data_IF_895607134498
#
_entry.id   IF_895607134498
#
_cell.length_a   1.000
_cell.length_b   1.000
_cell.length_c   1.000
_cell.angle_alpha   90.00
_cell.angle_beta   90.00
_cell.angle_gamma   90.00
#
_symmetry.space_group_name_H-M   'P 1'
#
loop_
_entity.id
_entity.type
_entity.pdbx_description
1 polymer ?
#
# COMPACT_ATOMS: atom_id res chain seq x y z
N UNK A 1 81.44 -103.62 27.33
CA UNK A 1 81.06 -103.47 28.32
C UNK A 1 81.14 -102.29 28.54
N UNK A 2 81.72 -101.24 28.74
CA UNK A 2 81.97 -100.19 29.35
C UNK A 2 81.00 -98.99 28.38
N UNK A 3 81.21 -99.34 27.27
CA UNK A 3 80.22 -97.99 26.24
C UNK A 3 78.61 -98.23 26.81
N UNK A 4 78.04 -99.56 26.73
CA UNK A 4 76.89 -99.92 27.43
C UNK A 4 76.52 -99.25 28.54
N UNK A 5 77.06 -99.34 29.53
CA UNK A 5 77.30 -98.74 30.70
C UNK A 5 76.70 -97.25 30.89
N UNK A 6 77.71 -96.92 30.01
CA UNK A 6 77.56 -95.45 29.93
C UNK A 6 76.26 -94.48 29.28
N UNK A 7 75.70 -95.36 27.90
CA UNK A 7 74.57 -94.88 27.61
C UNK A 7 73.42 -95.15 28.45
N UNK A 8 73.87 -96.31 29.45
CA UNK A 8 72.36 -96.95 30.05
C UNK A 8 72.55 -95.32 31.32
N UNK A 9 73.83 -95.05 31.95
CA UNK A 9 73.29 -94.28 32.77
C UNK A 9 72.96 -92.67 32.11
N UNK A 10 73.38 -92.16 30.94
CA UNK A 10 73.10 -91.25 30.10
C UNK A 10 71.17 -91.13 29.63
N UNK A 11 70.94 -92.77 29.50
CA UNK A 11 69.80 -92.49 29.15
C UNK A 11 68.69 -92.65 30.97
N UNK A 12 69.71 -92.88 31.85
CA UNK A 12 68.61 -92.47 33.09
C UNK A 12 68.65 -91.25 33.66
N UNK A 13 69.65 -90.39 33.26
CA UNK A 13 69.67 -88.92 33.34
C UNK A 13 68.45 -88.19 32.65
N UNK A 14 68.39 -88.50 31.50
CA UNK A 14 67.59 -87.99 30.51
C UNK A 14 65.86 -88.43 31.24
N UNK A 15 65.73 -89.95 31.22
CA UNK A 15 64.62 -90.10 32.00
C UNK A 15 63.99 -89.36 33.21
N UNK A 16 65.36 -89.20 34.52
CA UNK A 16 65.04 -88.31 35.42
C UNK A 16 64.58 -86.78 34.86
N UNK A 17 65.32 -86.27 34.19
CA UNK A 17 64.98 -85.05 33.42
C UNK A 17 63.61 -84.49 32.83
N UNK A 18 63.36 -85.97 32.24
CA UNK A 18 61.78 -86.14 31.17
C UNK A 18 60.94 -86.07 32.66
N UNK A 19 60.72 -86.94 33.21
CA UNK A 19 60.11 -86.60 34.80
C UNK A 19 59.79 -85.43 35.43
N UNK A 20 61.19 -84.84 35.58
CA UNK A 20 60.91 -83.65 36.27
C UNK A 20 60.60 -82.41 35.35
N UNK A 21 60.64 -82.42 33.70
CA UNK A 21 60.26 -81.44 33.07
C UNK A 21 58.56 -81.65 32.85
N UNK A 22 57.79 -83.02 32.92
CA UNK A 22 56.27 -83.84 33.11
C UNK A 22 55.89 -82.78 34.39
N UNK A 23 56.56 -82.92 35.79
CA UNK A 23 56.30 -82.48 36.47
C UNK A 23 56.20 -81.22 36.96
N UNK A 24 57.15 -80.67 36.50
CA UNK A 24 57.14 -79.00 35.81
C UNK A 24 55.73 -78.36 34.78
N UNK A 25 55.58 -79.20 33.65
CA UNK A 25 54.42 -78.55 33.52
C UNK A 25 53.02 -79.09 33.79
N UNK A 26 53.10 -80.01 34.65
CA UNK A 26 51.63 -80.34 35.33
C UNK A 26 51.07 -79.12 36.56
N UNK A 27 52.67 -78.44 37.15
CA UNK A 27 52.80 -77.50 37.88
C UNK A 27 52.27 -76.38 37.10
N UNK A 28 52.63 -75.96 35.79
CA UNK A 28 52.62 -74.85 35.46
C UNK A 28 50.86 -74.70 35.07
N UNK A 29 50.26 -75.91 34.47
CA UNK A 29 48.87 -76.05 33.45
C UNK A 29 48.04 -75.88 35.06
N UNK A 30 48.70 -76.39 36.39
CA UNK A 30 47.78 -76.18 37.40
C UNK A 30 47.64 -74.23 38.03
N UNK A 31 48.80 -73.71 37.80
CA UNK A 31 48.90 -72.79 38.00
C UNK A 31 48.19 -71.50 37.08
N UNK A 32 47.92 -71.89 35.49
CA UNK A 32 47.41 -71.56 34.62
C UNK A 32 45.82 -71.71 34.49
N UNK A 33 45.64 -72.81 35.04
CA UNK A 33 44.42 -72.86 35.15
C UNK A 33 43.89 -72.37 36.44
N UNK A 34 44.62 -72.12 37.70
CA UNK A 34 43.74 -71.21 38.67
C UNK A 34 43.86 -69.78 38.53
N UNK A 35 44.68 -69.39 37.75
CA UNK A 35 44.57 -67.91 37.50
C UNK A 35 43.31 -67.81 36.34
N UNK A 36 43.38 -68.63 35.52
CA UNK A 36 42.38 -68.63 34.65
C UNK A 36 40.91 -68.53 35.12
N UNK A 37 40.87 -69.66 35.96
CA UNK A 37 39.54 -69.62 37.06
C UNK A 37 39.18 -68.13 37.62
N UNK A 38 40.20 -67.79 37.92
CA UNK A 38 40.31 -66.35 39.37
C UNK A 38 39.99 -65.37 37.75
N UNK A 39 40.31 -65.45 37.23
CA UNK A 39 39.70 -64.34 35.87
C UNK A 39 38.52 -64.25 35.43
N UNK A 40 38.42 -65.69 35.42
CA UNK A 40 37.03 -65.59 34.70
C UNK A 40 35.99 -65.01 35.84
N UNK A 41 36.08 -65.60 37.13
CA UNK A 41 35.65 -65.39 38.36
C UNK A 41 34.83 -63.52 38.44
N UNK A 42 36.68 -62.80 37.98
CA UNK A 42 36.10 -61.71 38.03
C UNK A 42 35.68 -60.87 36.76
N UNK A 43 35.88 -61.64 35.69
CA UNK A 43 34.89 -61.34 34.75
C UNK A 43 33.36 -61.10 35.14
N UNK A 44 32.97 -62.47 35.56
CA UNK A 44 31.52 -62.27 35.83
C UNK A 44 31.16 -61.90 36.96
N UNK A 45 31.89 -61.39 38.06
CA UNK A 45 31.06 -59.88 38.62
C UNK A 45 31.44 -58.69 38.35
N UNK A 46 32.32 -58.72 37.42
CA UNK A 46 32.44 -57.15 36.54
C UNK A 46 31.02 -57.07 35.60
N UNK A 47 30.44 -58.20 35.07
CA UNK A 47 29.18 -58.45 34.11
C UNK A 47 28.23 -57.48 35.12
N UNK A 48 28.00 -58.16 35.99
CA UNK A 48 27.05 -58.15 37.41
C UNK A 48 26.58 -56.69 37.73
N UNK A 49 28.05 -56.30 37.29
CA UNK A 49 28.02 -54.55 38.29
C UNK A 49 27.87 -53.86 36.57
N UNK A 50 28.16 -53.99 35.77
CA UNK A 50 28.22 -53.55 34.48
C UNK A 50 26.47 -53.64 34.45
N UNK A 51 25.99 -54.67 34.65
CA UNK A 51 24.18 -54.79 33.94
C UNK A 51 23.77 -53.75 35.08
N UNK A 52 24.17 -53.89 36.30
CA UNK A 52 23.05 -53.09 37.55
C UNK A 52 23.24 -51.56 36.95
N UNK A 53 24.87 -50.94 37.27
CA UNK A 53 25.10 -49.52 36.69
C UNK A 53 24.18 -49.27 34.81
N UNK A 54 23.63 -50.19 33.97
CA UNK A 54 22.78 -50.02 32.84
C UNK A 54 21.62 -49.52 33.24
N UNK A 55 21.01 -50.52 34.20
CA UNK A 55 19.76 -50.39 35.07
C UNK A 55 19.55 -49.06 35.20
N UNK A 56 20.80 -49.01 36.51
CA UNK A 56 20.34 -47.32 37.06
C UNK A 56 20.53 -46.29 35.72
N UNK A 57 21.32 -46.22 34.72
CA UNK A 57 20.98 -44.96 34.14
C UNK A 57 19.94 -45.00 33.18
N UNK A 58 19.74 -46.02 32.98
CA UNK A 58 18.01 -46.06 32.15
C UNK A 58 16.97 -45.68 33.27
N UNK A 59 16.91 -46.19 34.72
CA UNK A 59 15.81 -45.38 35.40
C UNK A 59 16.21 -44.26 35.88
N UNK A 60 17.57 -43.53 35.92
CA UNK A 60 17.80 -41.87 35.94
C UNK A 60 17.27 -41.20 34.56
N UNK A 61 17.54 -41.72 32.79
CA UNK A 61 17.12 -41.13 31.92
C UNK A 61 15.66 -41.03 31.81
N UNK A 62 14.58 -41.84 32.43
CA UNK A 62 13.14 -42.21 32.35
C UNK A 62 12.94 -40.93 33.27
N UNK A 63 13.36 -40.96 34.34
CA UNK A 63 13.28 -39.78 35.40
C UNK A 63 13.45 -38.25 34.95
N UNK A 64 14.59 -38.11 34.37
CA UNK A 64 14.90 -37.08 33.57
C UNK A 64 13.88 -36.54 32.36
N UNK A 65 13.49 -37.44 31.77
CA UNK A 65 13.12 -36.94 30.78
C UNK A 65 11.23 -36.63 30.74
N UNK A 66 10.83 -37.57 32.29
CA UNK A 66 9.66 -37.17 32.60
C UNK A 66 9.56 -35.56 33.76
N UNK A 67 10.78 -35.11 33.66
CA UNK A 67 11.02 -33.76 34.73
C UNK A 67 11.01 -33.10 33.55
N UNK A 68 11.84 -33.18 32.59
CA UNK A 68 12.25 -32.25 31.26
C UNK A 68 10.64 -32.50 30.94
N UNK A 69 9.70 -32.61 30.64
CA UNK A 69 8.75 -32.80 30.11
C UNK A 69 7.51 -32.19 30.60
N UNK A 70 7.73 -32.00 32.33
CA UNK A 70 7.10 -31.70 32.90
C UNK A 70 7.45 -30.01 33.08
N UNK A 71 8.41 -29.63 32.95
CA UNK A 71 9.09 -27.98 33.20
C UNK A 71 8.75 -27.54 31.65
N UNK A 72 8.87 -28.39 30.60
CA UNK A 72 8.31 -27.41 29.33
C UNK A 72 6.64 -27.39 29.30
N UNK A 73 5.86 -28.21 29.99
CA UNK A 73 4.39 -27.98 30.24
C UNK A 73 4.07 -26.45 30.58
N UNK A 74 4.92 -26.68 32.10
CA UNK A 74 4.70 -25.38 32.67
C UNK A 74 5.55 -24.10 32.48
N UNK A 75 6.68 -24.46 31.88
CA UNK A 75 7.33 -23.10 30.95
C UNK A 75 6.22 -22.55 29.74
N UNK A 76 5.61 -23.74 29.33
CA UNK A 76 4.36 -23.15 28.34
C UNK A 76 2.88 -22.60 28.69
N UNK A 77 3.04 -23.26 30.06
CA UNK A 77 1.51 -22.78 30.48
C UNK A 77 1.59 -20.94 30.73
N UNK A 78 2.85 -21.11 31.29
CA UNK A 78 3.35 -19.32 31.90
C UNK A 78 3.87 -18.57 30.92
N UNK A 79 4.15 -19.02 30.14
CA UNK A 79 4.38 -18.45 28.58
C UNK A 79 2.93 -17.74 27.95
N UNK A 80 1.96 -19.05 27.90
CA UNK A 80 0.53 -18.45 27.75
C UNK A 80 0.35 -17.44 28.23
N UNK A 81 -0.06 -17.40 29.67
CA UNK A 81 -0.37 -16.69 30.87
C UNK A 81 0.04 -15.43 30.62
N UNK A 82 1.81 -15.11 30.23
CA UNK A 82 2.66 -13.79 30.00
C UNK A 82 1.91 -13.37 28.85
N UNK A 83 1.42 -14.01 28.02
CA UNK A 83 1.31 -13.44 26.45
C UNK A 83 0.29 -12.39 26.64
N UNK A 84 -1.18 -13.86 27.31
CA UNK A 84 -2.69 -13.17 27.90
C UNK A 84 -2.25 -12.03 28.29
N UNK A 85 -1.59 -11.83 29.66
CA UNK A 85 -1.62 -10.34 30.28
C UNK A 85 -0.89 -9.46 29.63
N UNK A 86 -0.17 -9.79 28.79
CA UNK A 86 1.20 -8.74 28.03
C UNK A 86 -0.83 -8.23 26.82
N UNK A 87 -1.21 -8.64 25.94
CA UNK A 87 -2.30 -8.61 25.50
C UNK A 87 -3.61 -7.77 26.11
N UNK A 88 -3.80 -7.95 27.34
CA UNK A 88 -4.46 -7.08 28.66
C UNK A 88 -4.33 -5.91 28.45
N UNK A 89 -2.73 -5.95 29.30
CA UNK A 89 -2.21 -4.46 29.56
C UNK A 89 -2.03 -3.68 27.81
N UNK A 90 -1.98 -4.11 26.82
CA UNK A 90 -1.81 -3.54 25.42
C UNK A 90 -3.25 -3.01 25.46
N UNK A 91 -4.60 -4.02 25.39
CA UNK A 91 -5.25 -3.44 25.07
C UNK A 91 -5.94 -2.09 26.32
N UNK A 92 -5.53 -2.28 27.26
CA UNK A 92 -5.84 -1.47 28.34
C UNK A 92 -4.51 0.05 27.97
N UNK A 93 -3.79 -0.28 27.80
CA UNK A 93 -2.82 1.28 27.59
C UNK A 93 -3.49 1.92 25.94
N UNK A 94 -3.90 0.94 24.83
CA UNK A 94 -4.80 1.50 24.06
C UNK A 94 -5.98 2.10 23.97
N UNK A 95 -6.59 1.58 24.99
CA UNK A 95 -8.43 2.21 24.65
C UNK A 95 -8.36 3.43 25.65
N UNK A 96 -7.49 3.04 27.07
CA UNK A 96 -7.13 4.36 27.94
C UNK A 96 -6.15 5.14 27.87
N UNK A 97 -5.09 4.99 27.84
CA UNK A 97 -3.95 5.81 26.95
C UNK A 97 -3.55 6.65 25.74
N UNK A 98 -4.01 5.85 24.67
CA UNK A 98 -3.86 6.12 23.23
C UNK A 98 -5.04 6.83 22.59
N UNK A 99 -6.08 7.02 23.59
CA UNK A 99 -7.32 7.37 22.78
C UNK A 99 -6.74 9.28 22.67
N UNK A 100 -7.68 9.70 21.71
CA UNK A 100 -7.39 11.10 21.51
C UNK A 100 -8.43 11.76 22.14
N UNK A 101 -9.26 11.08 23.39
CA UNK A 101 -10.00 11.77 24.69
C UNK A 101 -9.28 12.22 25.48
N UNK A 102 -8.08 10.90 25.81
CA UNK A 102 -7.16 11.08 26.88
C UNK A 102 -6.06 12.29 26.73
N UNK A 103 -5.40 12.08 25.31
CA UNK A 103 -4.28 12.89 25.20
C UNK A 103 -5.00 14.28 24.99
N UNK A 104 -6.12 14.41 24.54
CA UNK A 104 -6.30 15.92 24.22
C UNK A 104 -6.77 16.25 25.70
N UNK A 105 -7.05 15.46 26.35
CA UNK A 105 -7.93 16.23 27.82
C UNK A 105 -6.47 16.22 28.69
N UNK A 106 -5.31 15.64 28.88
CA UNK A 106 -4.33 15.62 29.27
C UNK A 106 -3.15 16.92 28.50
N UNK A 107 -3.68 17.74 27.25
CA UNK A 107 -2.86 18.44 26.85
C UNK A 107 -3.81 19.48 27.19
N UNK A 108 -4.94 19.65 27.56
CA UNK A 108 -5.61 20.63 27.84
C UNK A 108 -5.44 21.24 29.40
N UNK A 109 -5.25 20.22 30.29
CA UNK A 109 -4.68 19.86 31.50
C UNK A 109 -3.60 20.41 32.26
N UNK A 110 -2.65 20.29 31.11
CA UNK A 110 -1.27 20.83 31.19
C UNK A 110 -1.02 22.43 30.62
N UNK A 111 -1.83 22.73 30.05
CA UNK A 111 -1.88 24.34 29.95
C UNK A 111 -2.71 25.14 30.59
N UNK A 112 -3.78 24.41 31.18
CA UNK A 112 -4.45 24.82 32.31
C UNK A 112 -3.75 25.16 33.34
N UNK A 113 -2.79 24.31 34.10
CA UNK A 113 -2.36 24.66 35.07
C UNK A 113 -1.49 26.17 34.94
N UNK A 114 -0.33 25.62 33.40
CA UNK A 114 -0.08 26.67 33.11
C UNK A 114 -0.48 28.30 33.26
N UNK A 115 -1.73 28.19 32.73
CA UNK A 115 -2.62 29.48 33.03
C UNK A 115 -2.93 29.74 34.50
N UNK A 116 -3.39 28.96 35.26
CA UNK A 116 -3.31 28.97 36.59
C UNK A 116 -2.51 29.62 37.49
N UNK A 117 -1.15 29.28 37.04
CA UNK A 117 0.44 29.72 37.81
C UNK A 117 0.18 31.75 37.04
N UNK A 118 -0.37 32.12 35.94
CA UNK A 118 -0.14 33.16 35.43
C UNK A 118 -1.08 34.43 36.05
N UNK A 119 -1.73 33.34 37.01
CA UNK A 119 -3.14 34.02 37.65
C UNK A 119 -2.39 35.26 38.81
N UNK A 120 -2.96 36.32 38.49
CA UNK A 120 -2.32 37.54 39.80
C UNK A 120 -3.50 37.44 40.39
N UNK A 121 -3.06 37.12 42.12
CA UNK A 121 -3.50 37.45 43.32
C UNK A 121 -4.40 38.47 44.03
N UNK A 122 -5.12 39.51 44.09
CA UNK A 122 -5.68 40.37 44.40
C UNK A 122 -4.94 41.09 45.76
N UNK A 123 -4.44 41.96 45.86
CA UNK A 123 -4.65 42.95 47.05
C UNK A 123 -5.62 44.09 47.27
N UNK A 124 -6.68 43.66 46.91
CA UNK A 124 -7.69 45.47 46.01
C UNK A 124 -8.95 44.83 45.27
N UNK A 125 -9.66 45.57 45.70
CA UNK A 125 -11.18 45.03 45.15
C UNK A 125 -11.41 44.71 43.05
N UNK A 126 -10.50 46.01 42.84
CA UNK A 126 -10.66 46.27 41.73
C UNK A 126 -9.86 44.87 40.94
N UNK A 127 -7.89 44.59 41.40
CA UNK A 127 -7.92 43.37 41.33
C UNK A 127 -8.40 42.07 41.29
N UNK A 128 -9.43 42.07 42.22
CA UNK A 128 -9.90 40.81 42.30
C UNK A 128 -11.19 40.67 41.41
N UNK A 129 -11.53 41.82 40.38
CA UNK A 129 -12.22 41.24 39.11
C UNK A 129 -11.58 40.76 38.13
N UNK A 130 -10.64 41.49 38.20
CA UNK A 130 -9.38 41.12 36.87
C UNK A 130 -9.14 39.49 37.36
N UNK A 131 -9.08 38.62 38.18
CA UNK A 131 -8.24 37.68 38.68
C UNK A 131 -9.79 36.78 38.27
N UNK A 132 -11.10 37.53 39.00
CA UNK A 132 -12.08 36.56 38.43
C UNK A 132 -12.43 35.86 37.08
N UNK A 133 -11.93 37.25 36.18
CA UNK A 133 -11.78 37.09 34.85
C UNK A 133 -11.10 36.79 34.11
N UNK A 134 -9.64 36.16 34.64
CA UNK A 134 -8.73 35.68 34.30
C UNK A 134 -9.14 34.10 34.81
N UNK A 135 -9.31 33.63 35.91
CA UNK A 135 -10.22 32.30 36.12
C UNK A 135 -11.00 31.95 34.93
N UNK A 136 -12.05 32.69 35.08
CA UNK A 136 -12.75 32.40 34.10
C UNK A 136 -12.23 31.99 32.70
N UNK A 137 -11.44 32.89 32.33
CA UNK A 137 -10.67 32.71 30.90
C UNK A 137 -9.61 31.56 30.37
N UNK A 138 -9.24 31.04 31.79
CA UNK A 138 -8.52 29.67 31.87
C UNK A 138 -9.40 28.72 31.64
N UNK A 139 -10.59 28.72 32.08
CA UNK A 139 -11.74 27.69 31.87
C UNK A 139 -11.94 27.47 30.97
N UNK A 140 -12.65 28.42 29.47
CA UNK A 140 -12.87 28.39 28.52
C UNK A 140 -11.74 28.03 27.85
N UNK A 141 -10.90 28.47 27.74
CA UNK A 141 -9.17 28.00 27.18
C UNK A 141 -9.24 26.45 27.30
N UNK A 142 -9.51 26.04 28.81
CA UNK A 142 -8.85 24.70 28.69
C UNK A 142 -10.21 23.75 27.95
N UNK A 143 -11.19 24.22 27.66
CA UNK A 143 -11.76 23.68 26.92
C UNK A 143 -11.70 23.80 25.62
N UNK A 144 -11.62 24.99 24.72
CA UNK A 144 -11.67 25.09 23.67
C UNK A 144 -9.81 24.49 22.88
N UNK A 145 -9.28 24.25 24.24
CA UNK A 145 -7.94 23.57 23.68
C UNK A 145 -7.94 22.41 23.72
N UNK A 146 -8.67 21.43 24.73
CA UNK A 146 -9.10 20.07 24.20
C UNK A 146 -10.16 20.37 22.89
N UNK A 147 -10.75 20.69 22.73
CA UNK A 147 -11.71 20.83 21.43
C UNK A 147 -10.75 20.53 20.48
N UNK A 148 -9.96 21.66 20.31
CA UNK A 148 -9.11 21.81 18.94
C UNK A 148 -7.62 20.91 19.09
N UNK A 149 -7.50 20.15 20.37
CA UNK A 149 -6.32 18.80 19.73
C UNK A 149 -7.04 17.88 19.34
N UNK A 150 -8.18 17.58 20.22
CA UNK A 150 -9.32 16.81 19.52
C UNK A 150 -9.96 16.46 18.10
N UNK A 151 -9.48 17.52 17.41
CA UNK A 151 -9.97 17.96 16.28
C UNK A 151 -9.12 17.94 15.60
N UNK A 152 -7.76 18.10 15.64
CA UNK A 152 -6.79 17.77 14.69
C UNK A 152 -5.79 16.61 14.94
N UNK A 153 -6.38 15.41 15.73
CA UNK A 153 -5.63 14.32 15.69
C UNK A 153 -6.99 13.59 15.26
N UNK A 154 -7.94 14.07 15.12
CA UNK A 154 -9.19 12.74 14.41
C UNK A 154 -8.94 13.86 12.95
N UNK A 155 -8.35 14.79 12.77
CA UNK A 155 -8.00 14.77 11.07
C UNK A 155 -7.15 14.01 10.86
N UNK A 156 -5.80 14.15 11.37
CA UNK A 156 -4.74 13.23 11.21
C UNK A 156 -4.90 11.90 11.11
N UNK A 157 -5.86 10.99 11.99
CA UNK A 157 -6.15 10.13 11.60
C UNK A 157 -7.12 9.54 10.37
N UNK A 158 -8.02 10.71 10.13
CA UNK A 158 -8.57 10.43 8.88
C UNK A 158 -7.66 10.86 7.74
N UNK A 159 -6.62 11.80 7.88
CA UNK A 159 -5.57 11.79 6.75
C UNK A 159 -5.10 10.31 6.43
N UNK A 160 -4.54 9.80 8.00
CA UNK A 160 -3.90 8.55 7.20
C UNK A 160 -4.47 7.49 7.17
N UNK A 161 -6.04 7.08 7.45
CA UNK A 161 -6.68 6.37 6.92
C UNK A 161 -7.69 6.78 5.31
N UNK A 162 -7.71 8.05 4.99
CA UNK A 162 -7.81 8.31 3.57
C UNK A 162 -7.43 9.35 3.10
N UNK A 163 -6.77 8.41 2.09
CA UNK A 163 -5.67 9.21 1.23
C UNK A 163 -5.77 9.96 0.07
N UNK A 164 -7.57 10.37 0.02
CA UNK A 164 -8.05 11.16 -0.75
C UNK A 164 -8.36 12.49 0.14
N UNK A 165 -8.61 12.56 1.32
CA UNK A 165 -9.35 13.50 1.95
C UNK A 165 -8.50 14.37 1.91
N UNK A 166 -6.90 14.94 1.59
CA UNK A 166 -5.84 15.83 0.34
C UNK A 166 -7.24 16.30 -0.54
N UNK A 167 -7.81 16.12 -1.26
CA UNK A 167 -8.67 16.77 -2.45
C UNK A 167 -9.87 16.95 -1.45
N UNK A 168 -10.05 16.91 -0.49
CA UNK A 168 -11.52 17.30 0.63
C UNK A 168 -11.40 18.95 1.08
N UNK A 169 -9.58 18.64 1.43
CA UNK A 169 -9.27 20.44 1.92
C UNK A 169 -9.35 21.44 0.85
N UNK A 170 -9.54 21.42 -0.26
CA UNK A 170 -9.63 22.43 -1.15
C UNK A 170 -11.16 22.93 -1.10
N UNK A 171 -12.17 22.20 -0.91
CA UNK A 171 -13.73 22.40 -1.12
C UNK A 171 -13.96 23.30 -0.30
N UNK A 172 -14.91 24.24 -0.89
CA UNK A 172 -15.50 25.59 -0.30
C UNK A 172 -17.16 25.01 -0.22
N UNK A 173 -17.91 24.96 0.82
CA UNK A 173 -19.27 24.85 0.92
C UNK A 173 -19.96 25.04 -0.49
N UNK A 174 -19.09 26.18 -1.14
CA UNK A 174 -20.05 26.23 -2.40
C UNK A 174 -20.14 25.10 -3.37
N UNK A 175 -19.15 24.59 -3.66
CA UNK A 175 -18.62 23.42 -4.12
C UNK A 175 -19.62 21.96 -4.07
N UNK A 176 -20.14 22.15 -3.31
CA UNK A 176 -20.66 20.99 -2.66
C UNK A 176 -22.24 20.53 -2.78
N UNK A 177 -22.82 21.80 -3.12
CA UNK A 177 -24.20 22.18 -3.40
C UNK A 177 -24.45 22.44 -5.00
N UNK A 178 -23.12 22.45 -5.77
CA UNK A 178 -23.36 22.19 -6.87
C UNK A 178 -23.05 21.03 -8.45
N UNK A 179 -23.11 19.66 -7.74
CA UNK A 179 -22.90 18.68 -7.83
C UNK A 179 -24.54 17.50 -8.36
N UNK A 180 -25.47 18.51 -8.81
CA UNK A 180 -26.67 17.83 -9.84
C UNK A 180 -26.23 17.47 -10.96
N UNK A 181 -25.71 16.85 -11.34
CA UNK A 181 -24.85 16.61 -12.78
C UNK A 181 -26.46 16.19 -13.56
N UNK A 182 -27.47 16.17 -13.03
CA UNK A 182 -28.87 15.49 -13.92
C UNK A 182 -29.31 17.02 -14.68
N UNK A 183 -28.81 18.21 -14.56
CA UNK A 183 -29.40 18.98 -15.67
C UNK A 183 -29.29 18.91 -17.02
N UNK A 184 -30.29 18.74 -17.46
CA UNK A 184 -30.44 18.11 -19.43
C UNK A 184 -30.03 19.32 -20.01
N UNK A 185 -28.96 19.22 -21.15
CA UNK A 185 -28.12 19.74 -21.72
C UNK A 185 -28.68 20.76 -22.92
N UNK A 186 -30.14 21.11 -22.93
CA UNK A 186 -30.97 21.92 -23.72
C UNK A 186 -30.75 23.29 -22.85
N UNK A 187 -30.63 23.86 -21.73
CA UNK A 187 -30.49 24.22 -20.96
C UNK A 187 -29.20 25.05 -20.83
N UNK A 188 -28.50 24.33 -21.06
CA UNK A 188 -26.83 24.58 -21.08
C UNK A 188 -26.66 25.64 -22.20
N UNK A 189 -27.20 26.15 -23.33
CA UNK A 189 -26.60 27.68 -24.13
C UNK A 189 -27.75 28.41 -23.46
N UNK A 190 -28.86 28.37 -23.19
CA UNK A 190 -30.01 29.23 -22.63
C UNK A 190 -29.44 29.88 -20.94
N UNK A 191 -28.98 28.72 -20.41
CA UNK A 191 -27.79 29.45 -19.50
C UNK A 191 -26.85 30.03 -19.77
N UNK A 192 -26.22 29.79 -20.50
CA UNK A 192 -25.12 30.15 -21.26
C UNK A 192 -25.42 32.07 -21.96
N UNK A 193 -26.37 32.57 -22.57
CA UNK A 193 -26.50 33.50 -23.52
C UNK A 193 -27.78 33.18 -23.21
N UNK A 194 -28.41 34.77 -22.92
CA UNK A 194 -29.52 35.15 -22.52
C UNK A 194 -30.76 35.11 -23.66
N UNK A 195 -31.96 35.15 -23.50
CA UNK A 195 -33.01 34.94 -24.47
C UNK A 195 -32.95 36.60 -25.07
N UNK A 196 -32.78 37.60 -24.38
CA UNK A 196 -32.18 38.64 -25.23
C UNK A 196 -31.28 39.10 -26.88
N UNK A 197 -30.06 38.26 -25.86
CA UNK A 197 -28.81 38.28 -26.39
C UNK A 197 -29.21 37.78 -27.94
N UNK A 198 -29.95 36.35 -27.78
CA UNK A 198 -30.27 35.47 -28.85
C UNK A 198 -31.43 36.00 -29.72
N UNK A 199 -31.97 36.91 -29.53
CA UNK A 199 -32.93 37.94 -30.31
C UNK A 199 -32.05 38.96 -31.68
N UNK A 200 -31.15 39.06 -31.10
CA UNK A 200 -29.79 39.98 -31.86
C UNK A 200 -28.66 39.58 -32.17
N UNK A 201 -28.50 38.35 -32.15
CA UNK A 201 -27.64 37.34 -32.97
C UNK A 201 -27.53 36.42 -33.80
N UNK A 202 -26.81 36.25 -34.81
CA UNK A 202 -26.69 35.08 -35.78
C UNK A 202 -26.58 33.66 -35.13
N UNK A 203 -26.86 32.30 -35.59
CA UNK A 203 -26.90 31.27 -34.73
C UNK A 203 -25.50 31.04 -34.93
N UNK A 204 -24.59 31.65 -35.76
CA UNK A 204 -22.79 31.28 -35.32
C UNK A 204 -22.22 32.68 -34.27
N UNK A 205 -22.81 33.57 -33.77
CA UNK A 205 -22.75 34.61 -32.98
C UNK A 205 -23.02 33.92 -31.54
N UNK A 206 -24.37 33.21 -31.56
CA UNK A 206 -24.68 32.74 -30.38
C UNK A 206 -24.15 31.49 -29.48
N UNK A 207 -23.51 30.41 -30.83
CA UNK A 207 -22.62 29.51 -30.60
C UNK A 207 -21.02 29.78 -29.70
N UNK A 208 -20.30 31.11 -30.91
CA UNK A 208 -19.44 31.78 -30.26
C UNK A 208 -19.22 32.20 -28.95
N UNK A 209 -20.76 33.15 -28.38
CA UNK A 209 -20.95 33.51 -27.45
C UNK A 209 -20.83 32.45 -26.02
N UNK A 210 -21.87 31.41 -26.13
CA UNK A 210 -22.04 30.35 -25.23
C UNK A 210 -20.70 29.50 -25.13
N UNK A 211 -19.63 29.18 -25.93
CA UNK A 211 -18.51 28.67 -26.34
C UNK A 211 -17.49 29.68 -25.25
N UNK A 212 -17.48 31.29 -25.26
CA UNK A 212 -16.78 32.17 -24.72
C UNK A 212 -17.09 32.12 -23.07
N UNK A 213 -18.59 32.05 -23.10
CA UNK A 213 -18.99 32.19 -21.60
C UNK A 213 -19.04 30.90 -21.20
N UNK A 214 -18.69 29.74 -21.49
CA UNK A 214 -17.95 28.51 -20.87
C UNK A 214 -17.20 28.49 -20.47
N UNK A 215 -16.01 29.45 -21.41
CA UNK A 215 -14.41 29.03 -21.14
C UNK A 215 -14.51 30.54 -19.69
N UNK A 216 -15.05 31.38 -20.16
CA UNK A 216 -15.08 32.56 -18.82
C UNK A 216 -15.68 31.91 -17.75
N UNK A 217 -16.35 31.07 -17.17
CA UNK A 217 -17.14 31.51 -16.33
C UNK A 217 -16.61 30.75 -15.00
N UNK A 218 -16.79 30.75 -13.61
CA UNK A 218 -16.28 30.02 -12.79
C UNK A 218 -16.85 28.69 -12.30
N UNK A 219 -15.69 28.03 -13.16
CA UNK A 219 -15.74 26.14 -12.74
C UNK A 219 -15.56 26.35 -11.49
N UNK A 220 -16.49 24.78 -10.95
CA UNK A 220 -16.39 23.99 -9.23
C UNK A 220 -14.45 23.32 -10.00
N UNK A 221 -14.48 22.41 -8.83
CA UNK A 221 -13.03 21.65 -8.67
C UNK A 221 -13.42 20.44 -9.87
N UNK A 222 -14.61 19.74 -10.18
CA UNK A 222 -14.97 18.58 -10.71
C UNK A 222 -14.68 18.99 -12.18
N UNK A 223 -15.58 20.18 -12.62
CA UNK A 223 -15.32 21.05 -13.92
C UNK A 223 -14.10 20.77 -14.71
N UNK A 224 -13.09 21.47 -13.26
CA UNK A 224 -11.78 22.34 -13.57
C UNK A 224 -10.73 21.09 -14.19
N UNK A 225 -10.84 20.17 -13.29
CA UNK A 225 -10.45 18.50 -12.98
C UNK A 225 -10.91 18.00 -14.89
N UNK A 226 -12.10 17.87 -15.36
CA UNK A 226 -12.95 17.25 -16.73
C UNK A 226 -12.31 18.13 -17.75
N UNK A 227 -12.13 19.36 -17.41
CA UNK A 227 -11.88 20.23 -18.48
C UNK A 227 -10.30 20.14 -18.62
N UNK A 228 -9.30 19.95 -17.82
CA UNK A 228 -7.71 19.49 -17.21
C UNK A 228 -7.67 18.55 -18.76
N UNK A 229 -8.54 16.93 -17.75
CA UNK A 229 -8.64 15.83 -18.81
C UNK A 229 -8.48 16.04 -20.04
N UNK A 230 -9.50 16.69 -20.70
CA UNK A 230 -10.11 17.39 -21.73
C UNK A 230 -8.60 17.83 -22.50
N UNK A 231 -8.02 18.65 -21.48
CA UNK A 231 -6.70 19.21 -22.30
C UNK A 231 -5.59 18.32 -22.64
N UNK A 232 -5.37 17.15 -21.50
CA UNK A 232 -4.56 16.10 -21.72
C UNK A 232 -5.22 15.34 -22.96
N UNK A 233 -6.38 14.73 -22.82
CA UNK A 233 -6.66 14.57 -24.05
C UNK A 233 -6.77 14.76 -25.62
N UNK A 234 -6.99 16.13 -25.77
CA UNK A 234 -6.25 17.13 -26.60
C UNK A 234 -4.81 16.67 -26.99
N UNK A 235 -3.78 17.22 -26.00
CA UNK A 235 -2.98 16.80 -26.58
C UNK A 235 -2.16 15.33 -27.23
N UNK A 236 -3.00 14.63 -26.64
CA UNK A 236 -2.20 12.87 -27.19
C UNK A 236 -3.41 12.36 -28.05
N UNK A 237 -4.35 13.22 -28.48
CA UNK A 237 -5.05 13.13 -29.67
C UNK A 237 -4.00 14.16 -30.95
N UNK A 238 -3.90 15.09 -30.82
CA UNK A 238 -2.71 15.83 -31.48
C UNK A 238 -1.39 15.12 -31.76
N UNK A 239 -1.21 13.55 -30.93
CA UNK A 239 -0.08 13.20 -30.95
C UNK A 239 -0.62 11.92 -31.77
N UNK A 240 -1.59 11.42 -32.37
CA UNK A 240 -1.80 11.16 -32.64
C UNK A 240 -3.01 9.43 -32.32
N UNK A 241 -2.87 9.92 -30.90
CA UNK A 241 -3.40 8.87 -30.00
C UNK A 241 -5.19 8.72 -30.25
N UNK A 242 -5.58 7.32 -30.18
CA UNK A 242 -6.92 7.27 -29.85
C UNK A 242 -7.37 7.11 -28.39
N UNK A 243 -7.79 8.42 -28.01
CA UNK A 243 -8.16 9.13 -26.69
C UNK A 243 -9.88 8.62 -26.08
N UNK A 244 -9.56 7.43 -25.04
CA UNK A 244 -10.66 7.65 -24.62
C UNK A 244 -11.26 8.02 -22.99
N UNK A 245 -11.66 9.47 -22.83
CA UNK A 245 -12.28 9.57 -21.71
C UNK A 245 -12.84 9.07 -20.67
N UNK A 246 -12.09 8.59 -19.88
CA UNK A 246 -12.65 6.86 -19.04
C UNK A 246 -13.05 7.84 -17.76
N UNK A 247 -12.15 8.73 -17.15
CA UNK A 247 -12.94 9.40 -16.21
C UNK A 247 -14.57 10.64 -16.18
N UNK A 248 -14.38 10.73 -17.10
CA UNK A 248 -15.33 11.58 -17.33
C UNK A 248 -16.72 11.14 -17.61
N UNK A 249 -16.63 9.38 -17.74
CA UNK A 249 -17.48 8.35 -18.00
C UNK A 249 -17.93 7.56 -16.87
N UNK A 250 -16.88 7.50 -16.49
CA UNK A 250 -17.39 6.16 -15.33
C UNK A 250 -17.39 6.74 -13.83
N UNK A 251 -16.97 8.40 -13.51
CA UNK A 251 -17.22 9.13 -12.43
C UNK A 251 -16.09 8.49 -11.29
N UNK A 252 -17.01 8.32 -10.46
CA UNK A 252 -16.41 7.66 -9.22
C UNK A 252 -16.07 6.17 -9.34
N UNK A 253 -16.58 5.21 -10.33
CA UNK A 253 -16.12 4.28 -10.35
C UNK A 253 -14.43 4.01 -11.76
N UNK A 254 -14.45 4.97 -11.71
CA UNK A 254 -13.28 4.73 -13.16
C UNK A 254 -11.59 4.27 -12.06
N UNK A 255 -11.85 4.32 -10.96
CA UNK A 255 -10.68 3.82 -10.07
C UNK A 255 -9.70 4.85 -9.78
N UNK A 256 -9.48 5.80 -10.60
CA UNK A 256 -8.13 6.25 -10.73
C UNK A 256 -7.82 6.51 -12.21
N UNK A 257 -8.17 5.82 -12.87
CA UNK A 257 -7.43 6.29 -14.89
C UNK A 257 -8.61 7.13 -15.30
N UNK A 258 -8.01 8.11 -15.93
CA UNK A 258 -8.47 9.22 -16.44
C UNK A 258 -8.85 9.07 -17.79
N UNK A 259 -7.43 8.78 -18.78
CA UNK A 259 -7.39 8.69 -20.10
C UNK A 259 -6.82 7.58 -20.22
N UNK A 260 -7.63 6.77 -21.60
CA UNK A 260 -6.76 5.88 -22.07
C UNK A 260 -6.40 6.38 -23.32
N UNK A 261 -4.94 6.07 -23.76
CA UNK A 261 -4.65 6.26 -25.01
C UNK A 261 -4.04 5.41 -25.72
N UNK A 262 -4.87 4.82 -27.02
CA UNK A 262 -4.44 3.92 -28.19
C UNK A 262 -3.62 4.34 -29.26
N UNK A 263 -2.42 4.00 -29.33
CA UNK A 263 -1.40 3.84 -30.68
C UNK A 263 -1.28 2.75 -31.04
N UNK A 264 -1.34 2.13 -32.35
CA UNK A 264 -1.07 0.65 -32.55
C UNK A 264 -1.15 -0.04 -31.44
N UNK A 265 0.23 -0.91 -30.89
CA UNK A 265 0.33 -1.56 -30.10
C UNK A 265 0.22 -1.32 -28.67
N UNK A 266 0.39 0.08 -28.59
CA UNK A 266 0.83 1.15 -26.97
C UNK A 266 -0.39 1.82 -26.74
N UNK A 267 -0.50 1.46 -25.16
CA UNK A 267 -1.73 1.71 -24.63
C UNK A 267 -0.89 2.63 -23.44
N UNK A 268 -1.54 3.63 -23.24
CA UNK A 268 -1.07 4.65 -22.07
C UNK A 268 -2.40 4.92 -21.34
N UNK A 269 -2.22 4.69 -19.75
CA UNK A 269 -3.29 4.47 -18.72
C UNK A 269 -2.54 6.03 -17.92
N UNK A 270 -3.55 6.84 -18.06
CA UNK A 270 -3.14 8.47 -17.48
C UNK A 270 -4.23 8.76 -16.66
N UNK A 271 -3.20 9.12 -15.84
CA UNK A 271 -4.29 9.75 -14.28
C UNK A 271 -3.90 11.37 -14.56
N UNK A 272 -4.78 12.46 -14.03
CA UNK A 272 -4.46 13.57 -14.41
C UNK A 272 -4.94 14.40 -13.17
N UNK A 273 -4.01 14.94 -12.68
CA UNK A 273 -4.05 15.63 -11.52
C UNK A 273 -3.72 17.36 -11.93
N UNK A 274 -4.70 17.94 -11.24
CA UNK A 274 -5.00 19.71 -11.94
C UNK A 274 -4.71 20.27 -10.49
N UNK A 275 -3.64 19.90 -9.41
CA UNK A 275 -3.34 21.17 -8.28
C UNK A 275 -2.91 22.25 -8.52
N UNK A 276 -3.08 22.94 -7.29
CA UNK A 276 -2.22 23.99 -6.91
C UNK A 276 -0.93 23.78 -6.80
N UNK A 277 0.05 24.51 -7.51
CA UNK A 277 1.77 25.11 -7.50
C UNK A 277 2.24 24.39 -5.95
N UNK A 278 1.33 24.98 -5.16
CA UNK A 278 1.92 25.38 -3.29
C UNK A 278 1.59 23.85 -2.81
N UNK A 279 0.67 22.87 -3.70
CA UNK A 279 0.76 21.64 -3.14
C UNK A 279 1.25 20.55 -3.59
N UNK A 280 2.35 20.05 -3.14
CA UNK A 280 3.08 18.87 -3.89
C UNK A 280 2.05 17.24 -3.61
N UNK A 281 2.32 16.47 -4.79
CA UNK A 281 1.73 15.22 -5.03
C UNK A 281 2.73 14.27 -3.94
N UNK A 282 1.89 13.17 -2.81
CA UNK A 282 2.19 12.51 -2.39
C UNK A 282 2.61 11.07 -3.15
N UNK A 283 3.03 10.14 -2.34
CA UNK A 283 2.78 8.33 -3.20
C UNK A 283 1.76 8.01 -3.18
N UNK A 284 0.18 8.25 -2.40
CA UNK A 284 -0.49 7.61 -2.13
C UNK A 284 -0.93 7.86 -3.66
N UNK A 285 -1.03 9.07 -4.34
CA UNK A 285 -1.23 9.03 -5.64
C UNK A 285 -0.98 8.33 -7.08
N UNK A 286 0.62 7.76 -6.81
CA UNK A 286 0.99 7.09 -7.51
C UNK A 286 0.38 6.05 -7.14
N UNK A 287 0.95 5.24 -6.34
CA UNK A 287 0.16 4.00 -5.36
C UNK A 287 -1.08 3.43 -6.36
N UNK A 288 -2.29 4.40 -6.26
CA UNK A 288 -3.35 4.24 -6.64
C UNK A 288 -3.59 4.35 -8.18
N UNK A 289 -2.85 4.51 -8.75
CA UNK A 289 -2.54 4.65 -10.60
C UNK A 289 -1.85 3.51 -10.71
N UNK A 290 -1.02 2.73 -9.71
CA UNK A 290 -0.54 1.57 -10.01
C UNK A 290 -1.29 0.28 -9.77
N UNK A 291 -1.84 0.35 -8.73
CA UNK A 291 -2.86 -0.56 -8.58
C UNK A 291 -3.87 -0.73 -9.72
N UNK A 292 -4.74 0.24 -9.78
CA UNK A 292 -5.52 0.28 -10.83
C UNK A 292 -5.13 -0.19 -12.23
N UNK A 293 -3.68 0.47 -13.00
CA UNK A 293 -2.88 -0.09 -14.03
C UNK A 293 -2.87 -1.40 -13.66
N UNK A 294 -2.52 -2.08 -12.55
CA UNK A 294 -2.09 -3.47 -12.41
C UNK A 294 -3.54 -3.91 -12.87
N UNK A 295 -4.73 -3.91 -12.50
CA UNK A 295 -6.28 -4.40 -12.72
C UNK A 295 -6.53 -3.73 -13.69
N UNK A 296 -6.30 -3.30 -14.43
CA UNK A 296 -6.74 -2.86 -15.86
C UNK A 296 -6.05 -3.79 -16.87
N UNK A 297 -4.46 -4.47 -16.40
CA UNK A 297 -3.58 -5.19 -17.21
C UNK A 297 -4.37 -6.64 -17.12
N UNK A 298 -4.42 -7.12 -15.91
CA UNK A 298 -5.05 -8.52 -15.35
C UNK A 298 -6.18 -8.80 -16.02
N UNK A 299 -7.05 -7.57 -16.57
CA UNK A 299 -8.42 -7.46 -16.90
C UNK A 299 -8.51 -7.57 -18.50
N UNK A 300 -7.21 -7.62 -18.99
CA UNK A 300 -7.18 -7.11 -20.48
C UNK A 300 -6.39 -8.19 -21.51
N UNK A 301 -5.43 -8.23 -20.63
CA UNK A 301 -3.74 -9.36 -21.47
C UNK A 301 -4.18 -10.46 -20.83
N UNK A 302 -4.26 -10.53 -19.54
CA UNK A 302 -4.04 -11.87 -18.65
C UNK A 302 -5.33 -12.59 -17.99
N UNK A 303 -5.98 -12.71 -18.73
CA UNK A 303 -7.24 -13.89 -18.08
C UNK A 303 -6.77 -15.20 -17.71
N UNK A 304 -5.38 -15.31 -17.70
CA UNK A 304 -5.19 -16.94 -17.33
C UNK A 304 -4.46 -16.93 -15.67
N UNK A 305 -4.49 -15.65 -14.96
CA UNK A 305 -3.93 -15.80 -14.03
C UNK A 305 -4.73 -15.33 -12.88
N UNK A 306 -6.68 -15.53 -13.05
CA UNK A 306 -7.34 -15.42 -12.01
C UNK A 306 -7.58 -16.78 -11.06
N UNK A 307 -6.24 -17.71 -11.48
CA UNK A 307 -6.71 -18.88 -10.54
C UNK A 307 -5.44 -18.85 -9.93
N UNK A 308 -4.15 -17.91 -9.64
CA UNK A 308 -2.80 -17.98 -9.06
C UNK A 308 -2.37 -17.67 -7.68
N UNK A 309 -2.79 -18.61 -7.11
CA UNK A 309 -2.18 -18.23 -5.75
C UNK A 309 -0.84 -18.57 -5.36
N UNK A 310 0.26 -18.11 -6.35
CA UNK A 310 1.23 -17.26 -6.13
C UNK A 310 1.60 -16.55 -5.72
N UNK A 311 2.98 -15.91 -5.59
CA UNK A 311 3.60 -14.73 -5.06
C UNK A 311 3.55 -13.63 -6.45
N UNK A 312 2.64 -12.71 -6.52
CA UNK A 312 2.68 -11.93 -7.90
C UNK A 312 3.20 -11.40 -8.53
N UNK A 313 4.33 -10.44 -7.47
CA UNK A 313 5.53 -10.46 -8.15
C UNK A 313 6.64 -11.41 -8.52
N UNK A 314 6.74 -12.37 -8.08
CA UNK A 314 7.47 -13.28 -8.27
C UNK A 314 8.14 -13.87 -9.82
N UNK A 315 6.43 -14.27 -10.24
CA UNK A 315 6.03 -14.89 -11.36
C UNK A 315 6.08 -14.03 -12.50
N UNK A 316 5.26 -12.47 -12.27
CA UNK A 316 5.34 -11.77 -13.44
C UNK A 316 5.85 -10.39 -13.28
N UNK A 317 5.87 -10.12 -12.30
CA UNK A 317 6.55 -9.03 -11.79
C UNK A 317 6.41 -7.36 -12.53
N UNK A 318 6.58 -6.65 -12.71
CA UNK A 318 5.63 -5.56 -12.61
C UNK A 318 5.60 -5.43 -14.87
N UNK A 319 4.13 -5.21 -15.75
CA UNK A 319 4.06 -5.73 -16.47
C UNK A 319 4.49 -4.61 -17.76
N UNK A 320 4.64 -3.41 -16.93
CA UNK A 320 4.59 -2.23 -17.72
C UNK A 320 6.24 -1.75 -18.26
N UNK A 321 5.64 -1.59 -20.19
CA UNK A 321 6.47 -2.12 -20.90
C UNK A 321 6.22 -0.48 -21.96
N UNK A 322 6.98 -0.62 -23.14
CA UNK A 322 6.40 0.27 -24.39
C UNK A 322 4.75 -0.10 -24.99
N UNK A 323 4.28 -0.97 -24.72
CA UNK A 323 2.98 -1.57 -24.62
C UNK A 323 2.48 -1.15 -24.13
N UNK A 324 2.33 -1.10 -22.47
CA UNK A 324 1.33 -0.76 -21.80
C UNK A 324 2.44 0.36 -20.65
N UNK A 325 2.15 1.20 -20.47
CA UNK A 325 2.71 2.48 -20.04
C UNK A 325 1.69 3.47 -18.93
N UNK A 326 1.77 2.92 -17.32
CA UNK A 326 1.12 4.11 -16.88
C UNK A 326 1.19 5.37 -16.42
N UNK A 327 0.90 6.95 -16.61
CA UNK A 327 1.76 7.77 -17.10
C UNK A 327 0.77 8.46 -15.91
N UNK A 328 1.20 9.39 -15.06
CA UNK A 328 0.83 10.40 -13.76
C UNK A 328 1.12 12.11 -14.49
N UNK A 329 -0.01 12.72 -14.54
CA UNK A 329 0.06 13.79 -15.60
C UNK A 329 -0.01 14.93 -14.55
N UNK A 330 0.38 15.76 -14.15
CA UNK A 330 -0.11 16.62 -13.12
C UNK A 330 0.62 18.42 -13.35
N UNK A 331 0.01 19.36 -12.55
CA UNK A 331 0.56 20.93 -12.91
C UNK A 331 1.49 21.24 -11.58
N UNK A 332 1.85 20.35 -10.72
CA UNK A 332 2.45 20.95 -9.74
C UNK A 332 3.59 19.48 -9.60
N UNK A 333 4.57 19.84 -9.02
CA UNK A 333 6.03 19.03 -8.57
C UNK A 333 5.10 17.89 -7.25
N UNK A 334 5.85 17.39 -7.75
CA UNK A 334 6.16 15.59 -6.25
C UNK A 334 6.71 15.60 -5.18
N UNK A 335 6.34 14.44 -4.30
CA UNK A 335 7.58 14.86 -3.17
C UNK A 335 8.51 14.07 -3.56
N UNK A 336 9.80 13.96 -2.99
CA UNK A 336 11.13 12.86 -3.19
C UNK A 336 10.24 11.65 -2.99
N UNK A 337 9.66 11.64 -2.30
CA UNK A 337 9.17 10.00 -2.03
C UNK A 337 8.53 9.32 -3.29
N UNK A 338 7.69 10.50 -3.39
CA UNK A 338 6.46 10.03 -4.58
C UNK A 338 7.43 9.77 -6.04
N UNK A 339 8.64 10.50 -5.94
CA UNK A 339 9.25 10.00 -7.31
C UNK A 339 10.16 8.89 -6.97
N UNK A 340 10.41 8.61 -5.90
CA UNK A 340 11.19 7.63 -5.69
C UNK A 340 9.89 6.27 -5.33
N UNK A 341 8.79 5.99 -5.41
CA UNK A 341 8.02 5.24 -5.95
C UNK A 341 7.38 5.23 -7.13
N UNK A 342 7.20 6.36 -7.87
CA UNK A 342 7.25 6.58 -9.34
C UNK A 342 8.20 5.64 -10.26
N UNK A 343 9.44 5.81 -9.88
CA UNK A 343 10.93 4.99 -10.56
C UNK A 343 10.70 3.75 -10.02
N UNK A 344 10.37 3.29 -8.90
CA UNK A 344 10.24 1.61 -8.52
C UNK A 344 9.34 1.26 -8.92
N UNK A 345 7.68 1.88 -9.14
CA UNK A 345 6.84 1.09 -9.61
C UNK A 345 6.19 1.25 -11.37
N UNK A 346 7.73 1.97 -12.17
CA UNK A 346 7.60 2.22 -13.45
C UNK A 346 6.49 2.87 -14.13
N UNK A 347 6.30 3.76 -13.29
CA UNK A 347 5.01 5.10 -13.55
C UNK A 347 6.13 6.17 -14.07
N UNK A 348 5.13 6.64 -15.28
CA UNK A 348 6.10 7.98 -16.05
C UNK A 348 5.24 8.96 -15.45
N UNK A 349 6.00 10.40 -14.82
CA UNK A 349 5.63 11.67 -14.70
C UNK A 349 5.43 12.56 -15.56
N UNK A 350 4.71 13.15 -15.93
CA UNK A 350 4.90 14.55 -16.77
C UNK A 350 4.05 15.44 -16.18
N UNK A 351 4.51 16.68 -15.67
CA UNK A 351 4.45 18.33 -15.52
C UNK A 351 3.91 18.60 -16.46
N UNK A 352 2.67 18.92 -16.53
CA UNK A 352 1.98 19.84 -18.07
C UNK A 352 1.35 20.99 -17.02
N UNK A 353 1.73 21.92 -17.76
CA UNK A 353 0.93 23.31 -17.11
C UNK A 353 -0.58 23.43 -17.93
N UNK A 354 -1.53 23.94 -17.09
CA UNK A 354 -2.80 24.35 -17.68
C UNK A 354 -3.22 25.14 -18.64
N UNK A 355 -3.07 25.37 -20.29
CA UNK A 355 -3.53 26.50 -21.21
C UNK A 355 -4.92 26.16 -21.26
N UNK A 356 -5.39 27.30 -20.64
CA UNK A 356 -7.02 27.35 -21.05
C UNK A 356 -7.44 27.44 -22.24
N UNK A 357 -6.65 27.99 -23.02
CA UNK A 357 -7.15 28.75 -24.63
C UNK A 357 -6.40 27.73 -25.47
N UNK A 358 -6.78 26.23 -24.90
CA UNK A 358 -6.86 24.98 -26.21
C UNK A 358 -8.31 24.91 -26.97
N UNK A 359 -8.12 24.59 -28.04
CA UNK A 359 -9.37 24.17 -29.08
C UNK A 359 -10.06 23.24 -28.49
N UNK A 360 -11.11 23.74 -28.25
CA UNK A 360 -12.54 22.92 -27.59
C UNK A 360 -13.36 22.52 -28.78
N UNK A 361 -13.55 22.76 -29.71
CA UNK A 361 -14.33 22.68 -30.67
C UNK A 361 -13.88 21.10 -31.89
N UNK A 362 -14.57 19.97 -31.01
CA UNK A 362 -13.99 18.77 -31.49
C UNK A 362 -15.01 18.49 -33.23
N UNK A 363 -13.98 18.98 -33.98
CA UNK A 363 -14.83 18.58 -35.97
C UNK A 363 -14.85 16.97 -36.47
N UNK A 364 -15.85 16.56 -36.25
CA UNK A 364 -15.58 15.25 -36.59
C UNK A 364 -16.14 15.09 -38.05
N UNK A 365 -15.57 13.98 -39.18
CA UNK A 365 -16.09 13.48 -40.59
C UNK A 365 -16.46 12.14 -40.00
N UNK A 366 -18.09 12.42 -40.21
CA UNK A 366 -19.08 10.86 -39.60
C UNK A 366 -19.43 10.03 -41.33
N UNK A 367 -20.77 9.33 -41.12
CA UNK A 367 -21.06 9.42 -42.39
C UNK A 367 -22.28 10.48 -42.93
N UNK A 368 -22.92 11.26 -41.84
CA UNK A 368 -23.75 12.01 -41.69
C UNK A 368 -23.11 13.44 -42.36
N UNK A 369 -21.59 13.25 -43.14
CA UNK A 369 -20.99 14.28 -43.26
C UNK A 369 -20.00 15.00 -41.94
N UNK A 370 -19.70 16.32 -42.45
CA UNK A 370 -18.63 17.03 -41.29
C UNK A 370 -19.51 17.81 -40.49
N UNK A 371 -19.89 17.09 -39.15
CA UNK A 371 -19.88 18.09 -37.70
C UNK A 371 -18.95 18.50 -36.52
N UNK A 372 -19.73 19.64 -35.86
CA UNK A 372 -18.99 19.61 -34.53
C UNK A 372 -19.44 19.50 -33.47
N UNK A 373 -18.36 19.38 -32.47
CA UNK A 373 -19.00 19.18 -31.45
C UNK A 373 -18.49 20.12 -29.92
N UNK A 374 -19.31 20.80 -29.46
CA UNK A 374 -18.94 21.76 -28.19
C UNK A 374 -18.57 21.34 -26.91
N UNK A 375 -18.18 21.69 -26.43
CA UNK A 375 -17.41 21.33 -24.63
C UNK A 375 -18.62 20.76 -24.07
N UNK A 376 -19.83 21.57 -23.96
CA UNK A 376 -21.04 20.95 -23.71
C UNK A 376 -22.21 19.98 -24.28
N UNK A 377 -21.88 19.53 -25.12
CA UNK A 377 -22.75 18.65 -26.29
C UNK A 377 -22.31 17.40 -25.55
N UNK A 378 -23.92 16.29 -25.36
CA UNK A 378 -23.92 14.96 -25.13
C UNK A 378 -22.86 14.24 -25.81
N UNK A 379 -22.31 14.61 -27.13
CA UNK A 379 -21.27 13.27 -27.37
C UNK A 379 -20.12 13.65 -27.63
N UNK A 380 -19.92 14.98 -26.94
CA UNK A 380 -18.31 15.57 -27.21
C UNK A 380 -17.03 14.82 -26.79
N UNK A 381 -17.12 14.53 -25.49
CA UNK A 381 -16.28 13.26 -24.57
C UNK A 381 -16.01 12.13 -25.67
N UNK A 382 -17.38 11.55 -26.16
CA UNK A 382 -17.65 10.25 -26.89
C UNK A 382 -16.96 10.39 -28.23
N UNK A 383 -16.81 11.58 -28.94
CA UNK A 383 -16.60 12.03 -30.23
C UNK A 383 -14.77 11.92 -30.44
N UNK A 384 -14.36 10.97 -31.33
CA UNK A 384 -13.13 10.81 -31.95
C UNK A 384 -13.26 11.07 -33.03
N UNK A 385 -12.74 12.83 -33.31
CA UNK A 385 -12.63 13.65 -34.56
C UNK A 385 -11.06 13.35 -35.32
N UNK A 386 -10.11 13.09 -34.80
CA UNK A 386 -8.91 13.30 -35.53
C UNK A 386 -8.58 11.94 -36.07
N UNK A 387 -9.75 10.59 -36.21
CA UNK A 387 -8.88 9.35 -36.58
C UNK A 387 -9.47 9.48 -38.23
N UNK A 388 -10.17 10.06 -38.43
CA UNK A 388 -10.82 10.49 -40.03
C UNK A 388 -10.84 11.33 -40.56
N UNK A 389 -9.39 12.21 -40.29
CA UNK A 389 -9.10 13.73 -40.58
C UNK A 389 -10.05 14.66 -40.33
N UNK A 390 -10.40 14.19 -39.37
CA UNK A 390 -11.24 15.63 -38.54
C UNK A 390 -9.99 16.39 -37.66
N UNK A 391 -10.49 17.49 -37.43
CA UNK A 391 -9.54 18.48 -36.23
C UNK A 391 -10.50 19.17 -35.01
N UNK A 392 -9.89 20.46 -34.24
CA UNK A 392 -9.89 21.02 -33.68
C UNK A 392 -9.93 22.17 -34.00
N UNK A 393 -10.71 22.95 -33.44
CA UNK A 393 -10.77 24.09 -34.21
C UNK A 393 -10.98 25.21 -32.66
N UNK A 394 -10.64 26.26 -32.45
CA UNK A 394 -10.56 27.46 -31.81
C UNK A 394 -11.89 28.15 -31.74
N UNK A 395 -12.45 28.21 -32.51
CA UNK A 395 -13.42 29.58 -33.30
C UNK A 395 -14.71 28.66 -33.87
N UNK A 396 -16.28 28.85 -33.32
CA UNK A 396 -16.93 28.62 -34.68
C UNK A 396 -16.86 29.04 -36.16
N UNK A 397 -16.47 30.06 -36.19
CA UNK A 397 -16.23 30.50 -37.78
C UNK A 397 -15.00 29.51 -38.49
N UNK A 398 -13.99 29.18 -37.77
CA UNK A 398 -12.88 28.84 -38.09
C UNK A 398 -13.50 27.40 -38.07
N UNK A 399 -14.13 26.52 -37.70
CA UNK A 399 -15.05 25.19 -38.00
C UNK A 399 -16.24 25.39 -39.37
N UNK A 400 -16.63 26.39 -39.31
CA UNK A 400 -17.55 26.69 -40.08
C UNK A 400 -17.11 26.89 -41.48
N UNK A 401 -15.93 27.58 -41.77
CA UNK A 401 -15.45 27.67 -42.83
C UNK A 401 -14.80 26.50 -43.38
N UNK A 402 -14.24 25.48 -42.71
CA UNK A 402 -13.81 24.20 -43.03
C UNK A 402 -14.84 23.25 -43.22
N UNK A 403 -16.05 23.43 -43.25
CA UNK A 403 -17.15 23.21 -44.36
C UNK A 403 -18.06 22.20 -42.77
N UNK A 404 -17.60 22.53 -41.83
CA UNK A 404 -18.56 21.61 -40.71
C UNK A 404 -19.47 22.29 -40.11
N UNK A 405 -20.77 21.84 -39.96
CA UNK A 405 -22.07 22.32 -39.30
C UNK A 405 -22.26 21.88 -37.57
N UNK A 406 -22.76 22.30 -36.91
CA UNK A 406 -23.08 22.03 -35.20
C UNK A 406 -24.06 21.01 -35.65
N UNK A 407 -23.35 19.82 -34.64
CA UNK A 407 -23.76 18.22 -34.77
C UNK A 407 -25.77 19.15 -34.01
N UNK A 408 -26.44 17.49 -33.82
CA UNK A 408 -27.98 18.12 -33.72
C UNK A 408 -27.97 17.62 -32.81
N UNK A 409 -28.73 17.60 -31.76
CA UNK A 409 -29.26 16.60 -30.60
C UNK A 409 -29.93 15.47 -30.84
N UNK A 410 -29.70 13.91 -30.51
CA UNK A 410 -30.34 13.39 -30.64
C UNK A 410 -31.85 13.74 -29.14
N UNK A 411 -32.70 13.12 -29.32
CA UNK A 411 -34.02 13.40 -29.11
C UNK A 411 -34.53 12.10 -28.86
N UNK A 412 -34.07 10.72 -27.87
CA UNK A 412 -34.57 9.78 -28.31
C UNK A 412 -36.00 9.09 -28.40
N UNK A 413 -35.96 8.93 -29.87
CA UNK A 413 -37.40 8.10 -29.87
C UNK A 413 -37.34 6.65 -29.72
#
# INVERSE_FOLDING_TARGET
MKLMKFFSEKFSDYLKKLNEIKLLNKDLEVKINSKYTDTLTKIESLKVIAEKIQLEKNQLDVQTKSRLDQIEIETNYKKNELEELTQNLQNVYDKTFNSVEWLSNKYAEFYFLLDKKRIVMPVHKIASKCSDAQIMFSRENRNLRKRNMSLELQLKQIESLIPEVEDLIDTTPDDIFLDDSTQETEDKIDILVSETEKKQLSKTEILQKALDNYVKRKMNKSEVGADYERYIGHIYEKKGYKVIYHGIKKGINDLGIDLICKKGSETLLIQCKNWRRSIQIHENAINQLFGTSMKYYLDNYDHSLIGLKGTLFEEIGIPFDNNLQPIFVTTTDLTDRALEFANALKIKIVIVPYEKNYPRIKCNIGKDGKIYHLPFDQKYDITQNINNGGVNALTIVEAEKLGYRKAFRWRGE
#
